data_IF_872848334691
#
_entry.id   IF_872848334691
#
_cell.length_a   1.000
_cell.length_b   1.000
_cell.length_c   1.000
_cell.angle_alpha   90.00
_cell.angle_beta   90.00
_cell.angle_gamma   90.00
#
_symmetry.space_group_name_H-M   'P 1'
#
loop_
_entity.id
_entity.type
_entity.pdbx_description
1 polymer ?
#
# COMPACT_ATOMS: atom_id res chain seq x y z
N UNK A 1 21.70 11.68 8.76
CA UNK A 1 21.77 11.15 9.78
C UNK A 1 23.41 9.77 9.60
N UNK A 2 23.91 10.17 10.81
CA UNK A 2 25.10 9.21 10.96
C UNK A 2 24.44 7.86 11.27
N UNK A 3 25.17 7.04 10.88
CA UNK A 3 24.61 5.50 11.48
C UNK A 3 25.81 4.59 11.72
N UNK A 4 25.17 3.83 12.77
CA UNK A 4 26.70 2.96 13.03
C UNK A 4 26.44 1.23 11.97
N UNK A 5 25.40 1.34 11.60
CA UNK A 5 24.64 -0.04 11.00
C UNK A 5 25.34 -0.63 9.94
N UNK A 6 25.99 -2.22 9.86
CA UNK A 6 26.90 -2.40 9.04
C UNK A 6 26.82 -2.20 7.50
N UNK A 7 25.65 -2.28 7.32
CA UNK A 7 24.81 -2.05 5.98
C UNK A 7 24.99 -0.42 5.01
N UNK A 8 25.57 0.51 6.35
CA UNK A 8 26.09 2.19 6.30
C UNK A 8 26.47 2.86 4.64
N UNK A 9 25.65 3.11 4.05
CA UNK A 9 26.54 3.95 2.27
C UNK A 9 27.68 5.08 3.14
N UNK A 10 28.97 5.06 2.41
CA UNK A 10 29.40 6.02 2.75
C UNK A 10 29.38 7.37 2.08
N UNK A 11 28.87 8.39 1.90
CA UNK A 11 28.57 9.62 1.06
C UNK A 11 29.26 10.40 1.85
N UNK A 12 30.63 11.08 0.66
CA UNK A 12 31.80 11.97 1.32
C UNK A 12 32.27 11.22 2.14
N UNK A 13 32.54 11.55 3.35
CA UNK A 13 33.14 10.95 4.51
C UNK A 13 32.16 10.61 5.72
N UNK A 14 30.60 10.42 5.44
CA UNK A 14 29.99 10.11 6.52
C UNK A 14 29.21 8.86 6.07
N UNK A 15 28.92 8.24 7.28
CA UNK A 15 28.41 6.95 7.14
C UNK A 15 26.81 7.05 7.21
N UNK A 16 26.17 6.87 6.18
CA UNK A 16 24.45 7.42 6.06
C UNK A 16 23.60 6.16 6.03
N UNK A 17 22.37 6.41 6.37
CA UNK A 17 21.47 5.29 6.33
C UNK A 17 21.65 4.81 4.55
N UNK A 18 21.51 4.08 3.69
CA UNK A 18 21.03 3.62 2.32
C UNK A 18 19.81 3.33 1.97
N UNK A 19 19.54 4.80 1.91
CA UNK A 19 17.69 4.83 2.24
C UNK A 19 17.37 4.31 0.71
N UNK A 20 18.08 4.39 -0.45
CA UNK A 20 17.80 3.93 -1.64
C UNK A 20 17.73 2.38 -1.68
N UNK A 21 18.37 1.83 -0.93
CA UNK A 21 18.23 0.05 -0.85
C UNK A 21 16.82 -0.17 -0.04
N UNK A 22 16.80 0.54 0.66
CA UNK A 22 15.29 0.82 1.71
C UNK A 22 14.32 0.81 0.87
N UNK A 23 13.99 1.76 0.09
CA UNK A 23 13.21 2.05 -1.23
C UNK A 23 13.25 0.89 -2.07
N UNK A 24 14.36 0.61 -2.51
CA UNK A 24 14.62 -0.41 -3.54
C UNK A 24 14.13 -2.15 -3.08
N UNK A 25 14.05 -2.62 -1.60
CA UNK A 25 13.18 -3.64 -0.78
C UNK A 25 11.71 -3.00 -0.58
N UNK A 26 11.54 -2.33 -0.51
CA UNK A 26 10.02 -1.83 -0.30
C UNK A 26 9.12 -2.17 -1.83
N UNK A 27 10.23 -1.38 -2.82
CA UNK A 27 9.80 -1.63 -4.53
C UNK A 27 9.08 -3.31 -4.85
N UNK A 28 10.35 -3.84 -4.27
CA UNK A 28 10.15 -5.09 -4.61
C UNK A 28 9.11 -5.94 -3.45
N UNK A 29 9.14 -5.66 -2.34
CA UNK A 29 7.58 -5.96 -1.09
C UNK A 29 6.77 -5.75 -1.78
N UNK A 30 6.59 -4.24 -2.12
CA UNK A 30 5.07 -3.71 -3.19
C UNK A 30 5.11 -4.30 -4.23
N UNK A 31 5.96 -5.00 -5.08
CA UNK A 31 5.59 -5.47 -6.50
C UNK A 31 4.78 -7.13 -5.83
N UNK A 32 5.64 -7.77 -5.05
CA UNK A 32 4.92 -9.28 -4.78
C UNK A 32 3.90 -8.92 -4.03
N UNK A 33 2.86 -8.02 -2.98
CA UNK A 33 1.81 -8.02 -2.47
C UNK A 33 0.76 -7.87 -4.19
N UNK A 34 1.39 -6.75 -4.48
CA UNK A 34 0.43 -6.40 -6.07
C UNK A 34 0.37 -7.73 -6.74
N UNK A 35 1.19 -8.38 -6.95
CA UNK A 35 1.65 -9.85 -8.17
C UNK A 35 0.48 -10.99 -7.23
N UNK A 36 0.91 -11.22 -5.76
CA UNK A 36 -0.42 -12.30 -5.26
C UNK A 36 -1.91 -11.97 -5.25
N UNK A 37 -1.89 -10.57 -5.36
CA UNK A 37 -3.79 -10.43 -6.01
C UNK A 37 -4.10 -10.90 -6.98
N UNK A 38 -5.01 -12.31 -6.65
CA UNK A 38 -5.91 -12.57 -8.01
C UNK A 38 -6.72 -11.70 -8.18
N UNK A 39 -7.14 -11.38 -9.77
CA UNK A 39 -7.60 -10.75 -9.86
C UNK A 39 -8.71 -9.12 -9.02
N UNK A 40 -7.76 -8.52 -8.68
CA UNK A 40 -8.10 -7.82 -8.05
C UNK A 40 -8.95 -6.66 -8.84
N UNK A 41 -10.41 -6.30 -7.95
CA UNK A 41 -11.47 -5.30 -8.54
C UNK A 41 -11.03 -4.02 -8.94
N UNK A 42 -10.97 -3.56 -10.31
CA UNK A 42 -10.54 -2.44 -10.60
C UNK A 42 -10.38 -1.06 -9.78
N UNK A 43 -9.20 -1.14 -9.63
CA UNK A 43 -8.44 0.17 -8.96
C UNK A 43 -7.85 0.03 -7.83
N UNK A 44 -8.06 -1.44 -7.58
CA UNK A 44 -7.91 -1.69 -5.63
C UNK A 44 -6.20 -2.03 -6.12
N UNK A 45 -5.60 -2.67 -6.84
CA UNK A 45 -4.24 -2.55 -7.33
C UNK A 45 -3.37 -1.18 -7.11
N UNK A 46 -3.67 -0.55 -7.66
CA UNK A 46 -3.60 1.18 -7.77
C UNK A 46 -3.78 1.81 -6.03
N UNK A 47 -4.55 1.84 -5.42
CA UNK A 47 -4.79 2.01 -4.34
C UNK A 47 -4.21 1.07 -3.36
N UNK A 48 -3.86 0.13 -3.51
CA UNK A 48 -2.71 -0.92 -2.62
C UNK A 48 -1.40 -0.28 -2.86
N UNK A 49 -1.30 0.31 -4.16
CA UNK A 49 0.51 0.68 -4.34
C UNK A 49 0.45 1.88 -3.76
N UNK A 50 -0.18 3.15 -3.56
CA UNK A 50 -0.57 4.26 -3.30
C UNK A 50 -0.28 3.96 -1.42
N UNK A 51 -0.96 2.98 -0.84
CA UNK A 51 -1.20 2.96 0.48
C UNK A 51 -0.21 2.62 0.92
N UNK A 52 0.85 1.49 0.03
CA UNK A 52 2.17 0.78 0.68
C UNK A 52 3.18 1.77 0.26
N UNK A 53 3.14 2.44 -1.12
CA UNK A 53 4.29 3.57 -1.54
C UNK A 53 4.35 4.22 -0.39
N UNK A 54 3.06 5.45 -0.14
CA UNK A 54 3.16 6.32 0.72
C UNK A 54 3.80 5.70 2.33
N UNK A 55 3.24 4.44 3.00
CA UNK A 55 3.81 4.55 3.87
C UNK A 55 5.25 4.19 3.55
N UNK A 56 5.64 3.52 3.04
CA UNK A 56 7.31 3.28 2.61
C UNK A 56 8.17 4.47 2.44
N UNK A 57 7.91 5.40 1.77
CA UNK A 57 8.41 6.72 1.48
C UNK A 57 7.99 7.64 2.63
N UNK A 58 6.91 7.50 3.89
CA UNK A 58 6.77 8.45 5.43
C UNK A 58 8.09 7.58 5.88
N UNK A 59 8.25 6.27 6.19
CA UNK A 59 9.21 5.55 6.83
C UNK A 59 10.69 6.24 6.69
N UNK A 60 10.94 6.10 5.28
CA UNK A 60 12.47 6.33 5.16
C UNK A 60 12.69 7.71 5.40
N UNK A 61 11.39 8.38 5.00
CA UNK A 61 12.22 9.91 5.22
C UNK A 61 12.65 10.30 6.43
N UNK A 62 12.57 9.46 7.56
CA UNK A 62 13.09 9.73 9.41
C UNK A 62 14.55 9.37 8.86
N UNK A 63 15.22 8.79 8.11
CA UNK A 63 16.32 8.34 7.64
C UNK A 63 17.18 9.90 7.00
N UNK A 64 16.81 10.58 6.31
CA UNK A 64 17.09 11.95 5.31
C UNK A 64 16.89 12.42 6.15
N UNK A 65 17.67 13.75 6.00
CA UNK A 65 17.97 15.07 6.29
C UNK A 65 17.53 15.90 5.80
N UNK A 66 15.83 16.09 6.02
CA UNK A 66 14.82 17.28 5.90
C UNK A 66 14.69 17.86 6.29
N UNK A 67 13.93 19.05 6.13
CA UNK A 67 13.65 20.53 6.73
C UNK A 67 12.32 20.00 7.75
N UNK A 68 11.66 20.54 8.60
CA UNK A 68 10.49 20.09 9.38
C UNK A 68 9.43 21.10 8.57
N UNK A 69 8.00 20.98 8.30
CA UNK A 69 7.06 21.51 7.52
C UNK A 69 6.08 22.11 8.72
N UNK A 70 5.85 20.78 9.12
CA UNK A 70 4.29 20.77 10.52
C UNK A 70 5.27 19.98 11.55
N UNK A 71 5.30 20.85 12.64
CA UNK A 71 6.21 20.32 13.59
C UNK A 71 7.05 19.19 13.28
N UNK A 72 7.42 18.11 14.37
CA UNK A 72 8.23 17.61 13.58
C UNK A 72 8.66 16.72 12.06
N UNK A 73 7.21 16.87 11.35
CA UNK A 73 6.95 16.01 9.96
C UNK A 73 7.69 16.90 8.93
N UNK A 74 8.36 16.30 8.24
CA UNK A 74 9.08 16.93 7.10
C UNK A 74 7.69 16.92 5.29
N UNK A 75 8.27 17.98 4.83
CA UNK A 75 7.30 18.21 3.72
C UNK A 75 6.87 16.75 2.92
N UNK A 76 7.93 16.04 3.01
CA UNK A 76 7.65 14.00 2.51
C UNK A 76 6.91 13.46 3.32
N UNK A 77 7.51 13.70 4.39
CA UNK A 77 6.17 12.70 5.19
C UNK A 77 4.78 13.51 5.33
N UNK A 78 4.35 14.57 5.33
CA UNK A 78 3.09 14.90 4.80
C UNK A 78 2.37 14.44 3.70
N UNK A 79 3.06 14.80 2.57
CA UNK A 79 2.83 14.10 1.19
C UNK A 79 2.40 13.00 1.28
N UNK A 80 3.47 12.19 1.55
CA UNK A 80 3.52 10.76 1.58
C UNK A 80 2.18 10.27 2.17
N UNK A 81 2.09 10.61 3.50
CA UNK A 81 0.97 10.37 4.83
C UNK A 81 -0.14 10.61 4.17
N UNK A 82 -0.31 11.65 3.10
CA UNK A 82 -1.66 12.03 2.41
C UNK A 82 -1.90 11.28 1.52
N UNK A 83 -0.89 10.87 0.72
CA UNK A 83 -1.15 9.47 -0.53
C UNK A 83 -1.54 8.56 0.31
N UNK A 84 -0.82 7.75 1.44
CA UNK A 84 -1.04 7.09 2.41
C UNK A 84 -2.82 6.66 2.73
N UNK A 85 -3.07 7.46 3.31
CA UNK A 85 -4.37 7.68 3.70
C UNK A 85 -5.53 7.75 2.54
N UNK A 86 -4.79 8.41 1.41
CA UNK A 86 -5.98 8.30 0.40
C UNK A 86 -5.73 6.24 -0.40
N UNK A 87 -4.75 5.92 -0.34
CA UNK A 87 -5.05 4.81 -0.91
C UNK A 87 -5.72 4.05 0.29
N UNK A 88 -5.62 4.18 1.48
CA UNK A 88 -6.22 3.25 2.61
C UNK A 88 -7.85 3.29 2.57
N UNK A 89 -8.51 5.31 2.19
CA UNK A 89 -9.43 5.29 2.40
C UNK A 89 -10.17 4.60 1.19
N UNK A 90 -9.70 4.96 -0.32
CA UNK A 90 -10.10 4.17 -1.12
C UNK A 90 -10.49 2.70 -1.12
N UNK A 91 -9.39 1.77 -0.23
CA UNK A 91 -9.36 0.43 -0.29
C UNK A 91 -10.67 -0.02 0.60
N UNK A 92 -11.07 1.02 1.71
CA UNK A 92 -11.66 0.99 2.74
C UNK A 92 -13.38 1.20 1.87
N UNK A 93 -13.44 2.14 0.86
CA UNK A 93 -14.50 2.60 0.14
C UNK A 93 -14.82 1.41 -1.11
N UNK A 94 -13.61 0.32 -1.55
CA UNK A 94 -14.20 -0.58 -2.64
C UNK A 94 -14.29 -1.23 -1.67
N UNK A 95 -14.09 -1.82 -0.76
CA UNK A 95 -14.01 -3.53 0.03
C UNK A 95 -16.03 -3.12 0.33
N UNK A 96 -16.66 -2.11 1.00
CA UNK A 96 -17.79 -1.62 1.30
C UNK A 96 -18.76 -1.94 0.58
N UNK A 97 -17.82 -2.09 -1.15
CA UNK A 97 -19.00 -2.13 -2.53
C UNK A 97 -18.91 -3.09 -2.70
N UNK A 98 -18.31 -4.34 -2.50
CA UNK A 98 -18.36 -5.51 -3.18
C UNK A 98 -19.99 -6.03 -2.51
N UNK A 99 -20.61 -6.80 -3.42
CA UNK A 99 -21.62 -7.37 -3.25
C UNK A 99 -21.60 -8.63 -2.31
N UNK A 100 -22.36 -9.35 -1.22
CA UNK A 100 -22.32 -10.15 -0.43
C UNK A 100 -22.46 -11.29 -1.57
N UNK A 101 -21.19 -12.36 -1.50
CA UNK A 101 -21.38 -13.94 -2.28
C UNK A 101 -22.45 -14.42 -2.37
N UNK A 102 -23.55 -14.92 -3.11
CA UNK A 102 -24.87 -15.52 -2.98
C UNK A 102 -24.29 -16.36 -2.34
N UNK A 103 -25.31 -16.92 -1.40
CA UNK A 103 -24.56 -18.01 -0.15
C UNK A 103 -25.45 -19.01 -1.69
N UNK A 104 -24.28 -20.24 -1.60
CA UNK A 104 -24.08 -21.24 -2.66
C UNK A 104 -25.62 -22.43 -2.85
N UNK A 105 -26.56 -21.77 -1.67
CA UNK A 105 -27.97 -22.57 -1.66
C UNK A 105 -28.79 -22.32 -2.48
N UNK A 106 -28.64 -21.10 -3.44
CA UNK A 106 -29.86 -21.04 -4.29
C UNK A 106 -29.72 -21.59 -6.24
N UNK A 107 -28.67 -22.13 -5.92
CA UNK A 107 -28.71 -23.24 -7.42
C UNK A 107 -29.15 -24.69 -7.54
N UNK A 108 -29.74 -24.94 -6.49
CA UNK A 108 -30.36 -26.55 -5.91
C UNK A 108 -31.38 -26.21 -5.60
N UNK A 109 -32.24 -25.55 -6.53
CA UNK A 109 -33.94 -25.48 -6.68
C UNK A 109 -34.02 -26.32 -7.89
N UNK A 110 -34.51 -27.34 -8.30
CA UNK A 110 -34.69 -28.11 -9.74
C UNK A 110 -35.99 -27.04 -9.81
N UNK A 111 -36.53 -26.78 -10.91
CA UNK A 111 -37.66 -26.14 -11.26
C UNK A 111 -38.83 -27.22 -11.06
N UNK A 112 -39.36 -27.13 -10.07
CA UNK A 112 -40.49 -28.06 -10.04
C UNK A 112 -42.10 -27.24 -9.66
N UNK A 113 -42.26 -27.71 -11.09
CA UNK A 113 -44.05 -27.45 -11.14
C UNK A 113 -44.27 -26.08 -11.69
N UNK A 114 -44.00 -25.75 -12.99
CA UNK A 114 -45.41 -24.94 -14.12
C UNK A 114 -46.06 -26.19 -14.73
N UNK A 115 -47.57 -26.39 -13.94
CA UNK A 115 -48.79 -26.56 -15.01
C UNK A 115 -48.53 -26.12 -15.98
N UNK A 116 -48.80 -27.02 -17.08
CA UNK A 116 -49.24 -26.52 -18.43
C UNK A 116 -50.44 -26.59 -18.35
N UNK A 117 -51.28 -25.77 -19.26
CA UNK A 117 -52.16 -25.23 -19.34
C UNK A 117 -53.61 -26.40 -19.81
#
# INVERSE_FOLDING_TARGET
RPTGVPWASVVGFERVHPTQIYLLVAAVGIYIVLRAQRQPAAGVAFLTFLLLQGISRFVVDVFVQSVPLVGPLTAAQVGSGIVALAGLGGLVWAARRSPPIPAAGSLDQPAEGRPQP
#
